data_IF_939882822006
#
_entry.id   IF_939882822006
#
_cell.length_a   1.000
_cell.length_b   1.000
_cell.length_c   1.000
_cell.angle_alpha   90.00
_cell.angle_beta   90.00
_cell.angle_gamma   90.00
#
_symmetry.space_group_name_H-M   'P 1'
#
loop_
_entity.id
_entity.type
_entity.pdbx_description
1 polymer ?
#
# COMPACT_ATOMS: atom_id res chain seq x y z
N UNK A 1 30.61 54.97 56.26
CA UNK A 1 31.67 54.55 55.36
C UNK A 1 31.20 52.82 55.03
N UNK A 2 31.34 52.33 54.16
CA UNK A 2 32.04 51.44 53.69
C UNK A 2 30.61 50.16 53.16
N UNK A 3 30.15 50.62 51.96
CA UNK A 3 29.46 49.15 51.16
C UNK A 3 30.70 48.36 51.30
N UNK A 4 30.80 46.90 50.80
CA UNK A 4 29.81 46.00 49.72
C UNK A 4 29.52 44.71 50.35
N UNK A 5 28.69 44.04 50.27
CA UNK A 5 28.21 43.16 48.80
C UNK A 5 28.63 41.64 49.33
N UNK A 6 28.51 41.08 49.23
CA UNK A 6 29.17 39.42 49.37
C UNK A 6 27.82 37.95 50.18
N UNK A 7 26.98 37.72 49.09
CA UNK A 7 26.88 36.43 48.67
C UNK A 7 26.04 35.43 49.86
N UNK A 8 24.29 35.09 49.51
CA UNK A 8 24.34 33.86 49.39
C UNK A 8 23.55 32.95 51.00
N UNK A 9 22.17 33.13 50.35
CA UNK A 9 21.28 32.48 50.73
C UNK A 9 19.83 32.31 49.65
N UNK A 10 19.45 31.28 49.82
CA UNK A 10 18.47 30.82 49.73
C UNK A 10 18.33 28.91 49.63
N UNK A 11 18.73 27.99 50.32
CA UNK A 11 17.29 27.26 50.49
C UNK A 11 16.36 26.85 49.54
N UNK A 12 16.40 25.41 49.99
CA UNK A 12 15.74 24.13 48.74
C UNK A 12 14.24 24.43 48.96
N UNK A 13 13.26 24.75 48.22
CA UNK A 13 11.82 24.18 47.69
C UNK A 13 12.29 23.25 46.20
N UNK A 14 11.43 22.19 46.24
CA UNK A 14 10.48 21.76 45.92
C UNK A 14 8.86 22.62 45.23
N UNK A 15 9.16 22.10 44.17
CA UNK A 15 8.12 22.19 43.28
C UNK A 15 7.97 22.03 41.44
N UNK A 16 8.21 21.06 41.31
CA UNK A 16 7.28 20.49 39.64
C UNK A 16 6.24 20.97 39.88
N UNK A 17 6.48 21.93 38.54
CA UNK A 17 5.33 22.82 38.34
C UNK A 17 4.26 21.85 37.20
N UNK A 18 3.79 20.82 38.24
CA UNK A 18 3.05 19.99 37.32
C UNK A 18 1.99 20.84 36.92
N UNK A 19 1.34 21.74 35.62
CA UNK A 19 0.29 21.72 35.56
C UNK A 19 -0.32 20.49 35.00
N UNK A 20 -1.69 20.29 35.33
CA UNK A 20 -2.65 19.22 35.04
C UNK A 20 -3.36 19.53 34.34
N UNK A 21 -3.94 18.89 32.90
CA UNK A 21 -4.75 18.75 32.10
C UNK A 21 -4.50 17.34 31.89
N UNK A 22 -5.44 16.42 32.85
CA UNK A 22 -5.32 14.81 32.44
C UNK A 22 -4.46 14.26 32.10
N UNK A 23 -3.09 13.94 32.84
CA UNK A 23 -1.91 13.54 31.95
C UNK A 23 -1.66 12.59 31.40
N UNK A 24 -2.45 12.09 30.00
CA UNK A 24 -1.89 11.49 29.37
C UNK A 24 -0.44 11.65 28.74
N UNK A 25 0.44 10.65 29.20
CA UNK A 25 1.90 10.46 29.06
C UNK A 25 1.70 10.32 27.82
N UNK A 26 2.37 11.52 26.76
CA UNK A 26 2.53 11.00 25.20
C UNK A 26 3.74 10.75 25.06
N UNK A 27 3.77 9.27 24.82
CA UNK A 27 4.58 8.38 24.40
C UNK A 27 5.49 9.58 23.26
N UNK A 28 6.97 10.09 23.20
CA UNK A 28 7.31 10.54 22.14
C UNK A 28 8.30 9.29 21.13
N UNK A 29 8.18 9.84 20.02
CA UNK A 29 9.01 8.96 18.65
C UNK A 29 10.53 9.17 19.24
N UNK A 30 10.84 8.04 19.19
CA UNK A 30 12.52 8.20 19.44
C UNK A 30 13.27 7.43 18.27
N UNK A 31 14.21 7.12 17.90
CA UNK A 31 15.48 6.65 16.76
C UNK A 31 15.75 5.47 17.93
N UNK A 32 15.26 3.93 17.39
CA UNK A 32 15.78 2.69 17.92
C UNK A 32 14.70 2.51 18.05
N UNK A 33 13.14 2.90 18.43
CA UNK A 33 12.37 2.29 18.51
C UNK A 33 11.08 1.34 17.50
N UNK A 34 11.42 0.01 17.89
CA UNK A 34 11.00 -1.38 17.18
C UNK A 34 9.62 -1.51 17.63
N UNK A 35 8.90 -2.01 16.26
CA UNK A 35 7.54 -2.35 16.20
C UNK A 35 7.49 -3.62 15.27
N UNK A 36 6.49 -4.26 15.61
CA UNK A 36 6.18 -5.90 15.39
C UNK A 36 5.80 -5.78 14.04
N UNK A 37 4.98 -4.72 13.26
CA UNK A 37 4.89 -4.39 11.76
C UNK A 37 4.72 -2.97 11.49
N UNK A 38 4.31 -3.00 10.15
CA UNK A 38 4.39 -1.10 9.31
C UNK A 38 3.38 -0.83 10.06
N UNK A 39 2.21 -1.54 10.25
CA UNK A 39 0.89 -0.95 10.46
C UNK A 39 0.85 -0.48 12.50
N UNK A 40 1.77 -1.24 13.21
CA UNK A 40 1.80 -1.11 14.53
C UNK A 40 2.66 0.56 14.38
N UNK A 41 3.80 0.71 13.77
CA UNK A 41 4.55 2.05 13.49
C UNK A 41 3.90 3.21 13.14
N UNK A 42 2.80 3.08 12.46
CA UNK A 42 1.83 3.78 11.78
C UNK A 42 0.87 3.85 12.50
N UNK A 43 0.02 3.53 13.30
CA UNK A 43 -0.84 3.53 14.49
C UNK A 43 0.11 4.49 15.45
N UNK A 44 1.06 4.35 16.19
CA UNK A 44 1.98 4.57 16.91
C UNK A 44 1.93 6.58 16.46
N UNK A 45 2.38 6.64 15.48
CA UNK A 45 3.00 8.00 15.34
C UNK A 45 1.63 8.18 14.71
N UNK A 46 0.36 8.17 14.68
CA UNK A 46 -1.10 8.94 14.25
C UNK A 46 -1.20 8.78 15.38
N UNK A 47 -1.19 8.18 16.64
CA UNK A 47 -1.56 8.48 17.79
C UNK A 47 -1.11 9.31 18.51
N UNK A 48 0.07 9.37 18.32
CA UNK A 48 1.75 11.03 18.49
C UNK A 48 0.74 11.75 17.68
N UNK A 49 0.34 12.01 16.70
CA UNK A 49 -0.18 13.30 15.81
C UNK A 49 -1.16 13.50 16.92
N UNK A 50 -2.11 12.66 17.04
CA UNK A 50 -3.53 12.88 17.23
C UNK A 50 -3.38 13.54 18.51
N UNK A 51 -2.46 13.55 19.31
CA UNK A 51 -2.29 13.78 21.14
C UNK A 51 -1.56 15.30 20.97
N UNK A 52 -0.48 15.23 19.78
CA UNK A 52 0.00 16.26 20.11
C UNK A 52 -0.58 17.94 19.30
N UNK A 53 -1.55 17.21 18.55
CA UNK A 53 -2.44 18.26 17.35
C UNK A 53 -2.04 18.73 16.30
N UNK A 54 -1.70 17.55 15.66
CA UNK A 54 -0.67 17.34 14.13
C UNK A 54 -1.94 16.20 13.44
N UNK A 55 -2.09 16.48 12.00
CA UNK A 55 -2.55 15.42 11.17
C UNK A 55 -1.37 14.51 10.19
N UNK A 56 -1.08 13.70 10.69
CA UNK A 56 -0.03 12.41 9.92
C UNK A 56 -0.26 12.01 8.65
N UNK A 57 0.40 12.06 7.79
CA UNK A 57 0.13 12.01 6.62
C UNK A 57 1.01 10.79 6.09
N UNK A 58 0.79 9.53 5.18
CA UNK A 58 1.77 9.10 4.49
C UNK A 58 2.48 9.90 3.41
N UNK A 59 3.90 10.30 3.56
CA UNK A 59 4.91 10.69 2.27
C UNK A 59 5.15 10.37 1.26
N UNK A 60 5.84 8.97 1.84
CA UNK A 60 6.84 7.80 0.89
C UNK A 60 6.58 6.36 1.33
N UNK A 61 6.49 5.45 0.14
CA UNK A 61 6.94 4.16 0.82
C UNK A 61 7.95 3.62 -0.24
N UNK A 62 8.99 3.04 0.12
CA UNK A 62 9.90 2.12 -0.63
C UNK A 62 9.56 0.98 -0.75
N UNK A 63 9.74 0.05 -1.47
CA UNK A 63 8.86 -1.30 -1.83
C UNK A 63 10.33 -1.57 -2.43
N UNK A 64 10.25 -3.18 -2.15
CA UNK A 64 11.65 -4.24 -2.82
C UNK A 64 10.68 -4.35 -4.05
N UNK A 65 11.75 -4.31 -5.19
CA UNK A 65 11.31 -4.66 -6.92
C UNK A 65 11.27 -6.38 -6.98
N UNK A 66 11.55 -6.85 -5.87
CA UNK A 66 11.21 -7.88 -6.36
C UNK A 66 10.38 -8.85 -5.51
N UNK A 67 9.85 -8.34 -4.48
CA UNK A 67 8.68 -8.57 -3.48
C UNK A 67 7.36 -7.99 -3.52
N UNK A 68 7.71 -6.82 -4.30
CA UNK A 68 6.67 -5.79 -3.76
C UNK A 68 6.46 -5.34 -2.46
N UNK A 69 7.06 -5.97 -1.55
CA UNK A 69 7.13 -5.88 -0.01
C UNK A 69 7.39 -4.56 0.35
N UNK A 70 6.56 -3.63 1.41
CA UNK A 70 7.48 -2.67 1.39
C UNK A 70 8.72 -2.75 2.83
N UNK A 71 9.76 -1.12 2.37
CA UNK A 71 11.01 -1.61 3.02
C UNK A 71 11.19 -0.39 3.98
N UNK A 72 10.41 0.65 4.25
CA UNK A 72 10.63 2.16 4.44
C UNK A 72 9.68 2.49 3.99
N UNK A 73 8.94 3.51 5.23
CA UNK A 73 7.93 4.23 5.50
C UNK A 73 8.65 5.97 5.84
N UNK A 74 8.18 6.73 4.62
CA UNK A 74 8.17 8.30 5.69
C UNK A 74 6.48 8.94 6.09
N UNK A 75 6.71 9.24 7.39
CA UNK A 75 5.62 9.60 7.63
C UNK A 75 5.71 10.72 8.29
N UNK A 76 5.14 12.01 8.13
CA UNK A 76 4.98 13.18 8.15
C UNK A 76 3.95 14.29 8.65
N UNK A 77 4.36 15.81 8.76
CA UNK A 77 2.83 16.34 8.79
C UNK A 77 2.28 16.76 8.05
N UNK A 78 0.51 16.56 7.63
CA UNK A 78 0.26 17.12 7.21
C UNK A 78 0.53 18.54 5.91
N UNK A 79 1.08 19.79 7.05
CA UNK A 79 1.19 20.37 6.65
C UNK A 79 3.05 20.63 5.90
N UNK A 80 3.42 19.88 6.09
CA UNK A 80 4.80 19.27 4.72
C UNK A 80 4.68 20.28 3.49
N UNK A 81 5.68 20.46 3.17
CA UNK A 81 6.04 20.76 1.69
C UNK A 81 5.49 22.51 1.72
N UNK A 82 5.82 22.89 -0.10
CA UNK A 82 5.05 24.17 -0.20
C UNK A 82 3.99 23.56 -1.39
N UNK A 83 3.08 24.49 -1.32
CA UNK A 83 2.23 24.15 -2.90
C UNK A 83 2.74 24.88 -4.07
N UNK A 84 3.53 24.16 -4.62
CA UNK A 84 3.90 24.83 -6.06
C UNK A 84 2.87 24.66 -7.16
N UNK A 85 1.65 25.70 -7.28
CA UNK A 85 0.41 25.88 -8.23
C UNK A 85 1.37 26.11 -9.73
N UNK A 86 1.60 24.47 -10.27
CA UNK A 86 2.23 24.67 -11.34
C UNK A 86 0.79 24.29 -12.49
N UNK A 87 -0.28 24.11 -11.85
CA UNK A 87 -1.79 23.85 -12.10
C UNK A 87 -2.34 25.33 -13.05
N UNK A 88 -1.93 26.05 -13.17
CA UNK A 88 -1.89 27.29 -13.68
C UNK A 88 -2.41 27.52 -15.24
N UNK A 89 -1.40 26.59 -16.02
CA UNK A 89 -1.06 26.37 -17.81
C UNK A 89 -2.09 25.72 -18.36
N UNK A 90 -3.27 25.03 -17.63
CA UNK A 90 -3.63 23.86 -18.48
C UNK A 90 -5.39 23.47 -17.93
N UNK A 91 -6.17 24.59 -18.68
CA UNK A 91 -7.59 24.10 -18.27
C UNK A 91 -8.46 24.55 -17.30
N UNK A 92 -9.55 25.18 -17.51
CA UNK A 92 -11.01 24.91 -15.97
C UNK A 92 -10.63 24.47 -15.33
N UNK A 93 -9.90 23.84 -14.40
CA UNK A 93 -10.27 22.59 -13.48
C UNK A 93 -10.31 22.83 -11.93
N UNK A 94 -11.29 23.41 -11.59
CA UNK A 94 -12.14 23.48 -9.92
C UNK A 94 -11.10 24.52 -9.44
N UNK A 95 -11.82 25.98 -8.77
CA UNK A 95 -11.25 26.63 -8.12
C UNK A 95 -10.01 26.11 -7.25
N UNK A 96 -9.01 26.34 -7.09
CA UNK A 96 -7.86 25.92 -6.36
C UNK A 96 -8.07 26.06 -5.13
N UNK A 97 -7.77 24.67 -4.46
CA UNK A 97 -8.46 24.17 -3.00
C UNK A 97 -7.09 25.01 -1.88
N UNK A 98 -6.83 26.07 -1.27
CA UNK A 98 -5.64 26.95 -0.46
C UNK A 98 -5.51 25.59 -0.03
N UNK A 99 -3.74 25.20 0.12
CA UNK A 99 -3.52 24.97 0.39
C UNK A 99 -2.73 25.06 1.60
N UNK A 100 -3.03 24.37 2.61
CA UNK A 100 -2.76 24.15 4.05
C UNK A 100 -1.08 23.34 4.57
N UNK A 101 -0.13 23.52 3.34
CA UNK A 101 1.15 22.96 3.22
C UNK A 101 1.72 24.36 3.66
N UNK A 102 2.62 24.50 4.90
CA UNK A 102 3.43 25.40 5.75
C UNK A 102 4.86 25.14 5.70
N UNK A 103 5.10 24.03 4.83
CA UNK A 103 6.88 23.99 4.83
C UNK A 103 7.09 23.08 6.28
N UNK A 104 6.36 22.62 6.82
CA UNK A 104 6.49 21.93 8.24
C UNK A 104 7.56 20.06 7.44
N UNK A 105 8.45 20.22 8.64
CA UNK A 105 9.84 19.35 8.35
C UNK A 105 9.62 17.88 8.99
N UNK A 106 8.26 18.29 9.98
CA UNK A 106 8.38 16.92 11.42
C UNK A 106 7.91 15.37 10.47
N UNK A 107 8.22 14.76 10.80
CA UNK A 107 8.83 13.03 10.01
C UNK A 107 9.28 12.59 11.09
N UNK A 108 8.64 10.82 10.77
CA UNK A 108 9.71 9.69 11.08
C UNK A 108 9.58 8.83 9.65
N UNK A 109 10.67 8.57 9.95
CA UNK A 109 11.06 7.50 9.10
C UNK A 109 11.56 5.92 9.55
N UNK A 110 10.83 5.30 9.19
CA UNK A 110 10.72 3.90 9.54
C UNK A 110 11.08 2.72 8.40
N UNK A 111 11.73 2.09 8.66
CA UNK A 111 12.61 0.77 7.97
C UNK A 111 12.41 -0.83 8.55
N UNK A 112 12.24 -1.58 7.72
CA UNK A 112 11.91 -3.07 8.57
C UNK A 112 13.63 -3.68 8.12
N UNK A 113 13.72 -3.94 9.21
CA UNK A 113 15.06 -5.21 9.11
C UNK A 113 15.04 -6.78 8.95
N UNK A 114 16.22 -7.16 8.65
CA UNK A 114 15.70 -8.67 8.32
C UNK A 114 15.32 -9.68 9.27
N UNK A 115 15.26 -9.09 10.60
CA UNK A 115 14.46 -9.83 11.12
C UNK A 115 12.91 -9.51 11.18
N UNK A 116 12.46 -8.58 10.16
CA UNK A 116 10.64 -8.38 9.86
C UNK A 116 10.54 -7.51 10.62
N UNK A 117 11.37 -7.01 11.76
CA UNK A 117 10.56 -5.58 12.58
C UNK A 117 11.03 -4.44 11.82
N UNK A 118 10.24 -3.58 12.25
CA UNK A 118 9.98 -2.04 12.11
C UNK A 118 10.66 -1.25 12.56
N UNK A 119 11.81 -0.46 12.47
CA UNK A 119 13.12 0.60 13.53
C UNK A 119 12.66 1.74 13.06
N UNK A 120 12.64 3.15 13.74
CA UNK A 120 12.28 4.19 13.44
C UNK A 120 14.12 5.08 13.71
N UNK A 121 14.43 4.87 12.14
CA UNK A 121 15.77 5.57 11.48
C UNK A 121 16.12 6.70 11.96
N UNK A 122 14.80 7.88 11.63
CA UNK A 122 15.31 9.21 12.14
C UNK A 122 13.98 9.90 12.42
N UNK A 123 13.74 10.45 13.55
CA UNK A 123 12.96 11.39 14.29
C UNK A 123 12.88 12.80 13.54
N UNK A 124 11.77 14.26 13.35
CA UNK A 124 11.89 14.96 13.44
C UNK A 124 10.79 15.79 13.95
N UNK A 125 11.14 15.81 15.35
CA UNK A 125 9.83 16.48 16.34
C UNK A 125 9.51 17.86 15.91
N UNK A 126 10.22 19.14 15.59
CA UNK A 126 10.21 20.46 16.03
C UNK A 126 8.72 20.64 14.75
N UNK A 127 8.15 20.92 14.94
CA UNK A 127 6.76 22.31 14.28
C UNK A 127 7.26 23.63 13.43
N UNK A 128 6.39 23.91 12.58
CA UNK A 128 6.99 25.21 12.17
C UNK A 128 5.79 26.16 12.39
N UNK A 129 4.88 25.73 12.98
CA UNK A 129 3.61 25.77 13.27
C UNK A 129 2.28 25.26 14.48
N UNK A 130 1.83 26.56 14.82
CA UNK A 130 0.93 25.99 16.02
C UNK A 130 0.70 24.53 15.77
N UNK A 131 0.48 23.56 17.29
CA UNK A 131 -0.21 22.50 16.99
C UNK A 131 -1.60 22.36 17.66
N UNK A 132 -2.85 22.24 17.47
CA UNK A 132 -4.38 22.48 17.62
C UNK A 132 -4.54 20.96 18.21
N UNK A 133 -5.02 20.40 19.39
CA UNK A 133 -5.56 19.68 19.49
C UNK A 133 -6.84 19.65 19.18
N UNK A 134 -7.12 18.84 18.68
CA UNK A 134 -8.56 18.77 18.48
C UNK A 134 -9.14 17.68 18.73
N UNK A 135 -10.17 17.32 19.64
CA UNK A 135 -10.89 15.92 19.81
C UNK A 135 -11.69 15.38 18.03
N UNK A 136 -10.43 14.66 17.59
CA UNK A 136 -10.96 14.22 16.54
C UNK A 136 -10.83 12.74 16.70
N UNK A 137 -11.89 12.06 16.83
CA UNK A 137 -11.97 10.59 16.49
C UNK A 137 -10.98 10.06 15.92
N UNK A 138 -9.87 8.55 16.81
CA UNK A 138 -9.08 7.91 15.76
C UNK A 138 -10.40 7.29 14.94
N UNK A 139 -9.91 6.94 13.68
CA UNK A 139 -10.31 6.12 12.38
C UNK A 139 -10.06 4.42 12.86
N UNK A 140 -10.80 4.12 14.08
CA UNK A 140 -10.28 2.96 14.59
C UNK A 140 -11.97 2.18 13.75
N UNK A 141 -12.93 2.70 13.46
CA UNK A 141 -14.07 2.08 12.86
C UNK A 141 -13.81 1.76 11.47
N UNK A 142 -14.17 0.72 10.99
CA UNK A 142 -14.10 0.67 9.25
C UNK A 142 -15.04 1.24 8.50
N UNK A 143 -14.58 2.57 7.78
CA UNK A 143 -15.68 3.29 7.15
C UNK A 143 -16.45 2.30 6.26
N UNK A 144 -17.85 2.97 6.09
CA UNK A 144 -18.92 1.92 5.05
C UNK A 144 -18.08 1.42 4.19
N UNK A 145 -17.18 2.67 3.47
CA UNK A 145 -16.36 2.39 1.80
C UNK A 145 -15.64 1.45 2.09
N UNK A 146 -15.01 1.33 3.11
CA UNK A 146 -13.44 -0.11 3.66
C UNK A 146 -14.27 -1.49 3.93
N UNK A 147 -15.56 -0.97 4.35
CA UNK A 147 -16.45 -2.76 4.56
C UNK A 147 -16.50 -2.96 2.66
N UNK A 148 -17.07 -2.08 1.90
CA UNK A 148 -17.07 -2.10 0.64
C UNK A 148 -16.21 -2.64 -0.43
N UNK A 149 -14.59 -1.93 0.06
CA UNK A 149 -13.43 -2.54 -0.78
C UNK A 149 -13.75 -4.06 -0.54
N UNK A 150 -13.76 -4.41 0.89
CA UNK A 150 -13.20 -6.04 1.34
C UNK A 150 -14.01 -7.01 0.94
N UNK A 151 -15.41 -6.62 0.68
CA UNK A 151 -17.24 -7.32 0.02
C UNK A 151 -16.46 -7.27 -1.61
N UNK A 152 -16.26 -6.01 -2.16
CA UNK A 152 -15.98 -6.38 -3.47
C UNK A 152 -14.57 -6.77 -3.81
N UNK A 153 -13.52 -6.98 -2.91
CA UNK A 153 -11.96 -7.74 -3.11
C UNK A 153 -12.44 -9.11 -2.94
N UNK A 154 -13.10 -9.53 -1.98
CA UNK A 154 -13.80 -11.15 -1.94
C UNK A 154 -14.57 -11.58 -3.16
N UNK A 155 -15.12 -10.53 -3.88
CA UNK A 155 -16.35 -10.94 -5.16
C UNK A 155 -15.14 -10.88 -6.24
N UNK A 156 -14.90 -10.10 -6.28
CA UNK A 156 -13.43 -9.91 -7.10
C UNK A 156 -12.54 -11.75 -7.64
N UNK A 157 -12.29 -11.97 -6.15
CA UNK A 157 -11.09 -13.07 -6.26
C UNK A 157 -12.30 -14.63 -6.05
N UNK A 158 -13.28 -14.59 -5.54
CA UNK A 158 -14.38 -15.73 -6.11
C UNK A 158 -14.51 -15.56 -8.03
N UNK A 159 -14.75 -14.53 -8.57
CA UNK A 159 -15.01 -14.32 -9.80
C UNK A 159 -13.85 -14.53 -10.79
N UNK A 160 -12.52 -14.43 -10.59
CA UNK A 160 -11.44 -15.05 -10.99
C UNK A 160 -11.71 -16.18 -10.83
N UNK A 161 -11.66 -17.26 -10.08
CA UNK A 161 -11.65 -18.42 -9.62
C UNK A 161 -12.78 -19.47 -10.51
N UNK A 162 -14.13 -18.86 -10.79
CA UNK A 162 -14.93 -19.19 -11.28
C UNK A 162 -14.73 -18.95 -13.31
N UNK A 163 -13.81 -17.88 -13.26
CA UNK A 163 -13.37 -17.80 -14.55
C UNK A 163 -12.25 -18.61 -14.90
N UNK A 164 -11.71 -19.05 -14.20
CA UNK A 164 -10.49 -19.79 -14.57
C UNK A 164 -10.81 -21.70 -14.35
N UNK A 165 -11.70 -21.84 -14.16
CA UNK A 165 -12.33 -23.29 -13.79
C UNK A 165 -13.17 -23.01 -14.75
N UNK A 166 -13.93 -21.96 -16.21
CA UNK A 166 -14.60 -22.06 -16.92
C UNK A 166 -13.57 -21.90 -17.90
N UNK A 167 -12.38 -21.66 -18.18
CA UNK A 167 -11.44 -21.47 -19.11
C UNK A 167 -10.88 -22.85 -19.02
N UNK A 168 -10.14 -23.66 -18.26
CA UNK A 168 -10.06 -25.02 -17.79
C UNK A 168 -11.06 -25.87 -19.01
N UNK A 169 -12.65 -25.28 -18.42
CA UNK A 169 -13.03 -26.35 -18.87
C UNK A 169 -13.29 -26.44 -20.48
N UNK A 170 -13.48 -25.15 -21.02
CA UNK A 170 -13.13 -24.69 -22.30
C UNK A 170 -12.46 -25.39 -23.32
N UNK A 171 -10.84 -25.40 -22.24
CA UNK A 171 -9.51 -25.84 -22.86
C UNK A 171 -9.93 -27.21 -22.91
N UNK A 172 -10.63 -27.76 -22.04
CA UNK A 172 -10.81 -29.21 -22.26
C UNK A 172 -11.17 -29.66 -23.14
N UNK A 173 -12.72 -29.07 -23.46
CA UNK A 173 -13.61 -29.28 -24.33
C UNK A 173 -13.07 -29.03 -25.84
N UNK A 174 -12.30 -27.89 -26.36
CA UNK A 174 -11.75 -28.01 -27.63
C UNK A 174 -10.44 -28.79 -27.38
N UNK A 175 -9.87 -29.41 -26.73
CA UNK A 175 -9.38 -30.59 -26.98
C UNK A 175 -9.94 -31.92 -27.14
N UNK A 176 -10.50 -31.66 -26.86
CA UNK A 176 -11.79 -32.65 -26.90
C UNK A 176 -12.12 -33.48 -28.45
N UNK A 177 -12.49 -31.72 -29.06
CA UNK A 177 -12.99 -31.52 -30.78
C UNK A 177 -11.75 -31.44 -31.25
N UNK A 178 -10.56 -30.79 -31.33
CA UNK A 178 -9.56 -31.06 -32.16
C UNK A 178 -9.16 -32.78 -32.10
N UNK A 179 -8.71 -33.28 -31.25
CA UNK A 179 -8.69 -34.94 -31.17
C UNK A 179 -9.44 -35.80 -31.73
N UNK A 180 -11.25 -35.52 -31.95
CA UNK A 180 -12.25 -35.82 -32.50
C UNK A 180 -11.94 -35.85 -34.45
N UNK A 181 -11.87 -34.23 -34.31
CA UNK A 181 -11.27 -34.07 -35.71
C UNK A 181 -9.93 -34.97 -36.72
N UNK A 182 -8.97 -34.88 -35.69
CA UNK A 182 -8.12 -35.48 -36.05
C UNK A 182 -8.00 -36.98 -36.70
N UNK A 183 -8.82 -37.41 -35.55
CA UNK A 183 -9.51 -38.81 -35.72
C UNK A 183 -10.34 -38.99 -36.65
N UNK A 184 -10.76 -37.96 -37.40
CA UNK A 184 -12.15 -38.44 -38.33
C UNK A 184 -11.16 -37.96 -40.14
N UNK A 185 -10.35 -36.67 -39.76
CA UNK A 185 -8.91 -36.72 -40.84
C UNK A 185 -8.51 -37.87 -40.95
N UNK A 186 -7.74 -38.62 -40.38
CA UNK A 186 -7.24 -40.07 -40.61
C UNK A 186 -8.10 -40.84 -41.09
N UNK A 187 -9.46 -40.94 -40.45
CA UNK A 187 -10.41 -42.07 -41.14
C UNK A 187 -10.80 -41.62 -42.52
N UNK A 188 -10.98 -40.91 -42.73
CA UNK A 188 -11.21 -40.07 -44.37
C UNK A 188 -9.66 -40.40 -45.72
N UNK A 189 -9.14 -40.29 -44.57
CA UNK A 189 -7.41 -40.55 -45.15
C UNK A 189 -6.91 -41.60 -45.44
N UNK A 190 -7.81 -42.82 -44.86
CA UNK A 190 -7.44 -44.23 -44.87
C UNK A 190 -8.37 -44.49 -45.94
N UNK A 191 -9.64 -43.64 -45.92
CA UNK A 191 -10.93 -44.36 -47.22
C UNK A 191 -10.30 -43.88 -48.57
N UNK A 192 -9.72 -42.29 -48.66
CA UNK A 192 -8.71 -41.93 -49.77
C UNK A 192 -8.07 -42.67 -50.32
N UNK A 193 -7.12 -43.15 -49.70
CA UNK A 193 -6.00 -43.86 -49.70
C UNK A 193 -6.13 -45.30 -50.33
N UNK A 194 -7.67 -46.21 -49.64
CA UNK A 194 -7.95 -47.68 -50.29
C UNK A 194 -8.62 -47.10 -51.33
N UNK A 195 -9.40 -46.17 -51.90
CA UNK A 195 -10.23 -46.23 -53.18
C UNK A 195 -8.88 -45.76 -54.06
N UNK A 196 -8.15 -44.99 -54.01
CA UNK A 196 -6.67 -44.18 -55.20
C UNK A 196 -6.31 -46.13 -55.30
N UNK A 197 -5.59 -46.68 -54.42
CA UNK A 197 -5.50 -48.08 -54.49
C UNK A 197 -6.43 -49.36 -55.20
N UNK A 198 -7.21 -49.42 -55.34
CA UNK A 198 -8.26 -49.72 -56.18
C UNK A 198 -8.47 -49.69 -57.70
N UNK A 199 -8.74 -48.13 -57.82
CA UNK A 199 -8.76 -47.35 -58.74
C UNK A 199 -7.21 -47.92 -59.74
N UNK A 200 -5.84 -47.75 -59.33
CA UNK A 200 -4.65 -47.99 -59.56
C UNK A 200 -4.96 -50.08 -60.06
N UNK A 201 -5.32 -50.67 -59.40
CA UNK A 201 -5.69 -51.75 -59.82
C UNK A 201 -6.68 -52.43 -60.80
N UNK A 202 -7.99 -51.99 -60.86
CA UNK A 202 -9.05 -51.78 -61.75
C UNK A 202 -8.16 -51.19 -63.44
N UNK A 203 -7.09 -49.98 -63.60
CA UNK A 203 -6.12 -50.03 -64.42
C UNK A 203 -5.22 -50.45 -64.99
N UNK A 204 -5.09 -51.39 -63.79
CA UNK A 204 -3.73 -52.65 -64.42
C UNK A 204 -4.50 -54.29 -65.07
N UNK A 205 -5.56 -53.88 -64.82
CA UNK A 205 -6.85 -54.99 -64.88
C UNK A 205 -7.34 -54.80 -66.45
N UNK A 206 -7.43 -53.44 -66.48
CA UNK A 206 -8.31 -52.98 -67.77
C UNK A 206 -7.04 -53.21 -69.00
N UNK A 207 -5.68 -52.64 -68.37
CA UNK A 207 -4.45 -52.71 -69.54
C UNK A 207 -3.67 -54.32 -69.96
N UNK A 208 -4.40 -55.36 -69.42
CA UNK A 208 -3.79 -56.99 -69.64
C UNK A 208 -4.82 -57.64 -70.30
N UNK A 209 -5.97 -56.68 -71.06
CA UNK A 209 -6.93 -57.47 -71.66
C UNK A 209 -7.00 -56.92 -73.09
#
# INVERSE_FOLDING_TARGET
MDLEDGGGVIENSAGEELVASEGVVILEPHEGMEFESEDAAKIFYDEYARRLGFVMRVMSCRRSERDGRILARRLGCNKEGYCVSIRGKFGAVRKPRPSTREGCKAMVHVKSDKSGKWIITKCIKDHNHPLVVSPREARQTMDEKDKKIQELTTDLRNKKRLCAAYQEQLVAFMKEVEEHSDQLSKKAQVVANNLREFESKEQEVSHQR
#
